data_IF_479505759885
#
_entry.id   IF_479505759885
#
_cell.length_a   1.000
_cell.length_b   1.000
_cell.length_c   1.000
_cell.angle_alpha   90.00
_cell.angle_beta   90.00
_cell.angle_gamma   90.00
#
_symmetry.space_group_name_H-M   'P 1'
#
loop_
_entity.id
_entity.type
_entity.pdbx_description
1 polymer ?
#
# COMPACT_ATOMS: atom_id res chain seq x y z
N UNK A 1 15.45 16.42 27.44
CA UNK A 1 14.09 17.03 26.90
C UNK A 1 13.37 15.69 26.60
N UNK A 2 12.23 15.35 27.24
CA UNK A 2 11.60 14.21 27.18
C UNK A 2 10.92 13.90 25.65
N UNK A 3 11.30 12.76 24.75
CA UNK A 3 10.43 12.76 22.89
C UNK A 3 8.94 12.65 23.03
N UNK A 4 8.70 12.50 24.60
CA UNK A 4 6.62 12.53 24.66
C UNK A 4 6.00 12.70 25.47
N UNK A 5 6.52 14.38 25.47
CA UNK A 5 5.73 15.30 26.39
C UNK A 5 4.33 15.41 25.83
N UNK A 6 4.43 15.65 24.81
CA UNK A 6 3.60 16.27 24.04
C UNK A 6 2.42 15.02 22.83
N UNK A 7 2.65 13.91 23.49
CA UNK A 7 1.89 12.98 22.82
C UNK A 7 1.01 12.09 23.77
N UNK A 8 -0.84 12.55 23.47
CA UNK A 8 -1.36 11.42 23.98
C UNK A 8 -1.07 10.49 23.78
N UNK A 9 -0.56 9.31 24.89
CA UNK A 9 0.21 8.40 24.26
C UNK A 9 -1.24 7.53 24.76
N UNK A 10 -2.70 7.07 25.19
CA UNK A 10 -3.68 7.08 25.56
C UNK A 10 -4.70 7.53 24.69
N UNK A 11 -4.47 7.59 23.25
CA UNK A 11 -5.76 8.68 22.70
C UNK A 11 -6.95 7.65 22.72
N UNK A 12 -6.79 6.35 22.73
CA UNK A 12 -8.09 5.08 22.67
C UNK A 12 -8.51 5.32 24.02
N UNK A 13 -8.05 5.58 25.45
CA UNK A 13 -8.56 5.35 26.58
C UNK A 13 -8.55 3.63 26.73
N UNK A 14 -7.64 3.44 26.28
CA UNK A 14 -7.26 2.49 26.99
C UNK A 14 -7.10 1.40 28.07
N UNK A 15 -6.73 2.67 28.90
CA UNK A 15 -6.62 2.18 30.46
C UNK A 15 -7.70 2.13 31.15
N UNK A 16 -8.99 2.71 30.28
CA UNK A 16 -10.04 2.77 31.37
C UNK A 16 -10.99 1.50 30.61
N UNK A 17 -10.60 1.02 29.62
CA UNK A 17 -11.20 -0.42 28.97
C UNK A 17 -10.97 -1.89 29.75
N UNK A 18 -9.18 -1.47 30.58
CA UNK A 18 -8.67 -2.29 31.00
C UNK A 18 -8.84 -1.97 32.61
N UNK A 19 -9.43 -1.14 33.39
CA UNK A 19 -9.98 -1.42 34.69
C UNK A 19 -11.15 -2.00 34.70
N UNK A 20 -10.97 -3.10 35.88
CA UNK A 20 -12.10 -3.34 36.26
C UNK A 20 -13.31 -3.40 36.77
N UNK A 21 -14.46 -3.45 36.40
CA UNK A 21 -15.83 -3.23 36.66
C UNK A 21 -15.90 -3.50 38.40
N UNK A 22 -17.34 -2.89 39.07
CA UNK A 22 -18.05 -3.61 40.26
C UNK A 22 -17.93 -5.05 40.12
N UNK A 23 -17.82 -5.83 39.03
CA UNK A 23 -17.73 -6.97 38.56
C UNK A 23 -16.50 -7.88 38.45
N UNK A 24 -15.75 -7.20 38.35
CA UNK A 24 -14.24 -7.28 37.90
C UNK A 24 -14.08 -8.28 36.32
N UNK A 25 -15.44 -7.59 35.46
CA UNK A 25 -15.25 -7.60 33.57
C UNK A 25 -14.52 -6.75 33.42
N UNK A 26 -13.69 -6.98 32.60
CA UNK A 26 -12.74 -6.15 31.53
C UNK A 26 -13.12 -6.39 30.34
N UNK A 27 -13.09 -4.93 29.29
CA UNK A 27 -13.07 -5.26 27.94
C UNK A 27 -12.35 -5.32 26.98
N UNK A 28 -11.88 -6.64 27.52
CA UNK A 28 -10.79 -7.20 26.67
C UNK A 28 -11.46 -7.10 25.37
N UNK A 29 -12.21 -7.20 24.65
CA UNK A 29 -12.30 -7.51 23.49
C UNK A 29 -12.56 -6.02 22.20
N UNK A 30 -13.12 -4.93 23.38
CA UNK A 30 -13.09 -3.53 23.05
C UNK A 30 -11.81 -3.31 22.78
N UNK A 31 -10.98 -3.48 24.22
CA UNK A 31 -9.32 -2.71 24.23
C UNK A 31 -8.52 -2.96 23.14
N UNK A 32 -8.44 -4.58 23.06
CA UNK A 32 -7.59 -4.99 21.81
C UNK A 32 -8.51 -4.95 20.50
N UNK A 33 -9.31 -3.87 20.53
CA UNK A 33 -9.99 -3.24 18.85
C UNK A 33 -9.49 -2.16 18.46
N UNK A 34 -9.12 -1.98 20.07
CA UNK A 34 -8.83 0.11 20.03
C UNK A 34 -7.56 0.07 20.01
N UNK A 35 -6.53 -0.37 20.38
CA UNK A 35 -5.32 -1.10 20.75
C UNK A 35 -4.67 -1.84 19.34
N UNK A 36 -4.95 -0.59 18.05
CA UNK A 36 -4.65 -1.28 16.62
C UNK A 36 -3.66 -0.02 16.72
N UNK A 37 -2.54 -0.49 16.24
CA UNK A 37 -1.21 0.36 16.35
C UNK A 37 -0.96 0.74 14.36
N UNK A 38 -1.97 -0.12 13.41
CA UNK A 38 -1.48 -0.30 12.76
C UNK A 38 -2.93 -0.12 11.77
N UNK A 39 -3.54 1.13 11.28
CA UNK A 39 -4.79 1.07 10.73
C UNK A 39 -4.98 0.29 9.49
N UNK A 40 -6.08 -0.57 9.82
CA UNK A 40 -6.50 -1.05 8.61
C UNK A 40 -6.95 -0.48 7.44
N UNK A 41 -6.67 0.98 7.61
CA UNK A 41 -7.22 1.40 6.28
C UNK A 41 -6.47 1.53 5.25
N UNK A 42 -6.68 1.35 3.88
CA UNK A 42 -5.88 1.03 2.87
C UNK A 42 -6.50 0.68 1.50
N UNK A 43 -6.02 0.96 0.05
CA UNK A 43 -6.41 1.14 -0.77
C UNK A 43 -5.89 0.61 -1.92
N UNK A 44 -6.20 -0.08 -2.56
CA UNK A 44 -5.62 -1.21 -3.80
C UNK A 44 -5.25 -0.21 -4.80
N UNK A 45 -4.10 -0.62 -5.44
CA UNK A 45 -2.87 0.26 -6.63
C UNK A 45 -2.82 -1.40 -7.22
N UNK A 46 -3.00 -0.99 -8.82
CA UNK A 46 -2.52 -1.88 -9.65
C UNK A 46 -1.28 -1.14 -10.11
N UNK A 47 -0.29 -1.93 -9.73
CA UNK A 47 1.66 -1.45 -10.09
C UNK A 47 1.84 -2.04 -11.95
N UNK A 48 2.89 -1.74 -11.71
CA UNK A 48 3.29 -1.84 -13.24
C UNK A 48 4.88 -2.93 -13.29
N UNK A 49 4.75 -4.03 -12.52
CA UNK A 49 5.51 -4.91 -12.44
C UNK A 49 5.34 -5.58 -13.89
N UNK A 50 7.02 -6.12 -13.92
CA UNK A 50 7.43 -6.78 -15.28
C UNK A 50 8.45 -8.05 -14.70
N UNK A 51 7.89 -9.06 -14.49
CA UNK A 51 8.60 -10.44 -14.31
C UNK A 51 9.54 -11.01 -15.14
N UNK A 52 10.75 -11.16 -14.69
CA UNK A 52 11.43 -12.12 -16.01
C UNK A 52 11.08 -12.99 -16.97
N UNK A 53 10.45 -13.33 -17.72
CA UNK A 53 9.55 -14.22 -18.68
C UNK A 53 10.51 -15.09 -19.23
N UNK A 54 11.94 -14.63 -19.46
CA UNK A 54 12.88 -15.54 -19.52
C UNK A 54 13.91 -15.40 -19.58
N UNK A 55 14.80 -16.22 -18.50
CA UNK A 55 15.83 -16.25 -17.99
C UNK A 55 17.33 -15.86 -18.35
N UNK A 56 17.58 -16.35 -19.91
CA UNK A 56 18.56 -16.68 -20.38
C UNK A 56 18.52 -15.18 -21.74
N UNK A 57 17.45 -14.72 -21.91
CA UNK A 57 17.16 -13.42 -22.60
C UNK A 57 17.19 -12.49 -22.38
N UNK A 58 17.09 -12.54 -20.80
CA UNK A 58 16.46 -11.53 -19.64
C UNK A 58 14.93 -10.99 -20.11
N UNK A 59 14.52 -10.91 -21.22
CA UNK A 59 13.30 -10.90 -21.73
C UNK A 59 12.09 -10.21 -19.98
N UNK A 60 11.56 -9.30 -20.47
CA UNK A 60 10.56 -9.30 -18.97
C UNK A 60 9.20 -8.87 -19.34
N UNK A 61 7.97 -9.61 -19.20
CA UNK A 61 7.08 -9.52 -19.02
C UNK A 61 6.10 -8.31 -19.11
N UNK A 62 5.71 -8.08 -19.86
CA UNK A 62 4.94 -6.77 -19.76
C UNK A 62 3.65 -6.91 -20.32
N UNK A 63 2.97 -7.77 -19.79
CA UNK A 63 1.47 -8.30 -20.24
C UNK A 63 0.54 -7.10 -19.33
N UNK A 64 1.04 -6.45 -18.19
CA UNK A 64 0.45 -5.97 -17.37
C UNK A 64 -0.22 -4.37 -18.22
N UNK A 65 0.74 -4.07 -19.07
CA UNK A 65 0.51 -2.58 -19.72
C UNK A 65 -0.53 -2.84 -20.72
N UNK A 66 -0.61 -4.29 -20.96
CA UNK A 66 -1.58 -4.57 -22.21
C UNK A 66 -3.08 -5.43 -21.44
N UNK A 67 -3.09 -5.18 -20.23
CA UNK A 67 -4.48 -5.44 -19.18
C UNK A 67 -4.88 -4.39 -19.01
N UNK A 68 -4.27 -2.96 -18.92
CA UNK A 68 -4.05 -1.97 -18.15
C UNK A 68 -4.56 -1.19 -19.36
N UNK A 69 -4.33 -0.93 -20.49
CA UNK A 69 -4.66 -0.59 -22.16
C UNK A 69 -6.06 -1.15 -22.33
N UNK A 70 -6.68 -2.16 -22.13
CA UNK A 70 -7.73 -3.43 -22.06
C UNK A 70 -8.68 -2.42 -20.91
N UNK A 71 -8.04 -2.34 -19.66
CA UNK A 71 -8.95 -2.00 -18.82
C UNK A 71 -9.50 -0.18 -18.76
N UNK A 72 -8.27 0.76 -19.59
CA UNK A 72 -8.71 1.65 -20.08
C UNK A 72 -9.81 1.82 -20.91
N UNK A 73 -9.84 1.09 -22.16
CA UNK A 73 -10.51 1.04 -23.15
C UNK A 73 -11.65 0.57 -23.18
N UNK A 74 -12.12 -0.63 -22.76
CA UNK A 74 -13.54 -1.81 -22.85
C UNK A 74 -13.61 -1.75 -21.27
N UNK A 75 -12.94 -1.22 -20.47
CA UNK A 75 -13.54 -1.25 -18.76
C UNK A 75 -13.39 -2.61 -17.91
N UNK A 76 -13.69 -2.79 -16.84
CA UNK A 76 -13.46 -3.88 -15.53
C UNK A 76 -14.31 -5.29 -16.25
N UNK A 77 -13.76 -5.86 -16.24
CA UNK A 77 -14.61 -7.58 -17.03
C UNK A 77 -14.01 -8.54 -15.75
N UNK A 78 -14.63 -9.62 -15.13
CA UNK A 78 -14.16 -10.27 -14.09
C UNK A 78 -12.85 -11.63 -14.77
N UNK A 79 -13.26 -11.57 -16.03
CA UNK A 79 -11.63 -12.19 -16.37
C UNK A 79 -10.51 -11.40 -15.74
N UNK A 80 -10.42 -9.86 -16.83
CA UNK A 80 -9.41 -9.53 -16.86
C UNK A 80 -9.36 -8.96 -14.91
N UNK A 81 -10.05 -8.39 -14.16
CA UNK A 81 -9.61 -8.04 -12.84
C UNK A 81 -9.05 -9.51 -12.18
N UNK A 82 -9.80 -10.61 -12.77
CA UNK A 82 -9.31 -11.81 -11.95
C UNK A 82 -7.45 -11.87 -12.25
N UNK A 83 -6.99 -11.35 -13.73
CA UNK A 83 -5.73 -11.49 -14.32
C UNK A 83 -5.12 -10.19 -13.34
N UNK A 84 -5.77 -9.03 -13.44
CA UNK A 84 -5.28 -7.71 -12.32
C UNK A 84 -4.73 -8.47 -11.35
N UNK A 85 -5.25 -8.91 -10.34
CA UNK A 85 -5.53 -9.11 -9.23
C UNK A 85 -4.00 -9.26 -8.43
N UNK A 86 -2.71 -10.08 -9.18
CA UNK A 86 -1.89 -10.26 -9.01
C UNK A 86 -0.75 -9.24 -9.06
N UNK A 87 -1.19 -8.16 -9.75
CA UNK A 87 -0.58 -7.14 -9.83
C UNK A 87 -1.45 -5.80 -8.69
N UNK A 88 -1.88 -6.37 -7.78
CA UNK A 88 -2.74 -5.29 -6.83
C UNK A 88 -1.72 -5.16 -5.78
N UNK A 89 -1.38 -4.14 -5.42
CA UNK A 89 -0.96 -3.92 -3.98
C UNK A 89 -1.73 -2.92 -2.91
N UNK A 90 -1.56 -3.24 -1.82
CA UNK A 90 -2.56 -2.42 -0.98
C UNK A 90 -1.64 -1.59 0.11
N UNK A 91 -2.36 0.17 -0.18
CA UNK A 91 -1.08 1.06 0.27
C UNK A 91 -1.93 1.64 1.61
N UNK A 92 -1.86 2.13 2.28
CA UNK A 92 -2.32 3.35 3.27
C UNK A 92 -2.69 4.15 2.75
N UNK A 93 -4.06 4.60 3.44
CA UNK A 93 -4.63 5.90 2.59
C UNK A 93 -3.98 7.12 2.84
N UNK A 94 -3.07 7.21 3.48
CA UNK A 94 -1.59 7.93 3.14
C UNK A 94 -0.40 8.02 2.09
N UNK A 95 -0.50 6.99 2.25
CA UNK A 95 0.74 6.59 0.94
C UNK A 95 -0.11 6.73 -0.65
N UNK A 96 -1.52 6.56 -0.33
CA UNK A 96 -2.42 6.46 -1.68
C UNK A 96 -2.49 8.23 -2.04
N UNK A 97 -3.16 8.78 -0.72
CA UNK A 97 -2.56 9.90 -1.34
C UNK A 97 -1.59 11.13 -1.64
N UNK A 98 -0.54 10.63 -0.91
CA UNK A 98 0.70 11.21 -1.44
C UNK A 98 1.13 10.76 -3.10
N UNK A 99 0.94 9.44 -3.26
CA UNK A 99 1.30 9.24 -4.73
C UNK A 99 0.33 9.79 -5.82
N UNK A 100 -1.25 9.74 -5.27
CA UNK A 100 -1.76 10.62 -6.77
C UNK A 100 -1.41 12.41 -6.14
N UNK A 101 -0.84 12.97 -5.29
CA UNK A 101 -0.60 14.33 -5.54
C UNK A 101 0.47 14.12 -6.33
N UNK A 102 1.62 13.40 -6.14
CA UNK A 102 3.16 13.19 -6.43
C UNK A 102 2.51 12.91 -7.97
N UNK A 103 1.50 12.51 -8.91
CA UNK A 103 0.93 12.11 -10.23
C UNK A 103 1.90 10.80 -10.42
N UNK A 104 2.14 9.83 -9.13
CA UNK A 104 2.39 8.61 -9.29
C UNK A 104 1.44 7.70 -9.86
N UNK A 105 0.61 7.46 -9.10
CA UNK A 105 -0.32 7.12 -9.56
C UNK A 105 -2.12 7.71 -10.31
N UNK A 106 -2.61 7.24 -11.21
CA UNK A 106 -3.94 7.71 -12.29
C UNK A 106 -5.18 6.94 -12.03
N UNK A 107 -6.31 7.11 -12.16
CA UNK A 107 -7.44 6.55 -11.83
C UNK A 107 -7.89 6.37 -13.32
N UNK A 108 -7.38 4.83 -13.83
CA UNK A 108 -7.52 4.46 -14.87
C UNK A 108 -9.35 4.19 -14.98
N UNK A 109 -9.96 3.57 -13.89
CA UNK A 109 -11.32 3.69 -14.09
C UNK A 109 -12.35 4.14 -12.82
N UNK A 110 -13.56 4.29 -12.38
CA UNK A 110 -14.25 4.60 -11.14
C UNK A 110 -13.28 3.76 -10.25
N UNK A 111 -12.63 4.30 -9.40
CA UNK A 111 -12.53 3.59 -8.26
C UNK A 111 -10.80 2.54 -8.18
N UNK A 112 -11.12 2.91 -9.60
CA UNK A 112 -9.59 1.66 -9.81
C UNK A 112 -8.32 2.52 -9.99
N UNK A 113 -7.67 2.16 -9.27
CA UNK A 113 -6.34 3.08 -9.81
C UNK A 113 -4.88 2.84 -10.12
N UNK A 114 -4.00 2.46 -10.45
CA UNK A 114 -2.97 2.44 -11.25
C UNK A 114 -1.76 2.83 -11.26
N UNK A 115 -1.13 2.58 -11.46
CA UNK A 115 0.52 3.28 -11.41
C UNK A 115 1.02 3.69 -12.77
N UNK A 116 1.13 5.25 -13.02
CA UNK A 116 1.37 5.92 -13.66
C UNK A 116 2.24 5.24 -15.09
N UNK A 117 2.27 5.49 -16.32
CA UNK A 117 2.67 5.09 -17.36
C UNK A 117 4.28 6.00 -17.27
N UNK A 118 5.62 5.91 -17.12
CA UNK A 118 6.84 5.85 -16.75
C UNK A 118 7.53 6.83 -15.61
N UNK A 119 6.23 6.31 -14.36
CA UNK A 119 6.99 6.63 -13.34
C UNK A 119 7.91 5.07 -12.70
N UNK A 120 8.24 4.94 -11.40
CA UNK A 120 9.35 3.99 -11.03
C UNK A 120 9.07 3.75 -9.54
N UNK A 121 7.86 3.93 -9.31
CA UNK A 121 7.39 3.49 -7.93
C UNK A 121 7.92 1.65 -7.63
N UNK A 122 7.34 1.31 -8.47
CA UNK A 122 7.58 -0.47 -8.06
C UNK A 122 9.12 -1.07 -8.69
N UNK A 123 9.62 -1.59 -7.67
CA UNK A 123 10.86 -2.29 -7.83
C UNK A 123 10.64 -4.09 -7.88
N UNK A 124 11.41 -4.70 -8.84
CA UNK A 124 10.32 -6.53 -8.57
C UNK A 124 11.18 -6.95 -7.70
N UNK A 125 12.35 -6.48 -6.73
CA UNK A 125 12.69 -6.74 -5.66
C UNK A 125 12.97 -5.82 -4.48
N UNK A 126 12.74 -4.96 -4.39
CA UNK A 126 12.40 -4.08 -3.10
C UNK A 126 10.42 -3.61 -3.26
N UNK A 127 9.61 -3.87 -3.93
CA UNK A 127 8.62 -3.81 -4.39
C UNK A 127 8.05 -2.51 -4.40
N UNK A 128 6.65 -1.79 -3.58
CA UNK A 128 6.35 -0.37 -4.27
C UNK A 128 7.22 0.48 -3.02
N UNK A 129 8.12 1.41 -3.91
CA UNK A 129 9.09 2.31 -3.16
C UNK A 129 8.12 3.53 -2.50
N UNK A 130 7.63 3.45 -1.91
CA UNK A 130 6.78 4.37 -1.01
C UNK A 130 7.35 5.62 -0.60
N UNK A 131 9.06 5.52 0.04
CA UNK A 131 9.65 6.76 0.14
C UNK A 131 10.87 6.61 -0.71
N UNK A 132 10.93 8.14 -1.09
CA UNK A 132 11.95 8.78 -2.42
C UNK A 132 13.61 8.44 -2.24
N UNK A 133 13.44 8.58 -0.75
CA UNK A 133 14.83 7.73 -0.24
C UNK A 133 15.31 6.44 -0.48
N UNK A 134 15.15 5.95 -1.34
CA UNK A 134 16.02 4.67 -1.82
C UNK A 134 17.18 5.14 -2.08
N UNK A 135 18.52 5.23 -1.05
CA UNK A 135 19.48 5.68 -1.30
C UNK A 135 20.70 4.70 -2.56
N UNK A 136 20.81 5.71 -3.55
CA UNK A 136 21.44 4.80 -4.59
C UNK A 136 22.44 4.20 -4.05
N UNK A 137 22.78 2.71 -4.29
CA UNK A 137 23.61 1.69 -4.52
C UNK A 137 25.33 2.30 -4.22
N UNK A 138 25.48 3.23 -5.02
CA UNK A 138 26.61 4.20 -4.50
C UNK A 138 26.94 4.71 -3.46
N UNK A 139 26.05 5.26 -2.88
CA UNK A 139 25.65 5.57 -1.53
C UNK A 139 25.95 5.01 -0.35
N UNK A 140 25.67 3.81 -0.77
CA UNK A 140 25.70 2.63 0.38
C UNK A 140 27.20 2.10 0.64
N UNK A 141 28.56 2.73 0.10
CA UNK A 141 29.49 1.75 0.04
C UNK A 141 30.47 3.21 1.20
N UNK A 142 30.55 1.98 2.42
CA UNK A 142 31.44 3.09 3.26
C UNK A 142 32.68 2.67 2.84
#
# INVERSE_FOLDING_TARGET
>A
RLFYDDTCLDKQGIGRLLEPNSELELQFRTAAKHFRIIDDSGQAILVRYYPIKDKETGELDRTIDSFLGKLKNEGPSRWLMRKLQRYSVNISDWHFQRLRDDVQIEEIQPGIWAQMAGTTIYDPVLGLALETDVPAAADLVI
#
